data_IF_792525502411
#
_entry.id   IF_792525502411
#
_cell.length_a   1.000
_cell.length_b   1.000
_cell.length_c   1.000
_cell.angle_alpha   90.00
_cell.angle_beta   90.00
_cell.angle_gamma   90.00
#
_symmetry.space_group_name_H-M   'P 1'
#
loop_
_entity.id
_entity.type
_entity.pdbx_description
1 polymer ?
#
# COMPACT_ATOMS: atom_id res chain seq x y z
N UNK A 1 20.26 -4.57 -17.24
CA UNK A 1 19.41 -3.96 -17.24
C UNK A 1 19.45 -2.82 -15.89
N UNK A 2 19.26 -1.82 -16.18
CA UNK A 2 19.14 -0.69 -14.35
C UNK A 2 17.62 -0.96 -14.19
N UNK A 3 17.51 -1.08 -12.74
CA UNK A 3 16.32 -0.65 -12.10
C UNK A 3 16.21 0.82 -11.76
N UNK A 4 15.46 1.53 -12.57
CA UNK A 4 14.69 3.12 -11.97
C UNK A 4 13.39 2.96 -11.70
N UNK A 5 13.48 4.47 -10.35
CA UNK A 5 12.49 4.08 -9.92
C UNK A 5 11.95 5.70 -9.62
N UNK A 6 10.77 6.57 -9.99
CA UNK A 6 10.08 7.30 -10.23
C UNK A 6 8.44 7.41 -9.86
N UNK A 7 8.15 8.40 -9.86
CA UNK A 7 6.98 8.53 -9.97
C UNK A 7 6.13 8.39 -11.00
N UNK A 8 4.73 7.63 -10.58
CA UNK A 8 4.27 7.03 -11.61
C UNK A 8 3.30 7.98 -12.74
N UNK A 9 3.29 7.98 -13.87
CA UNK A 9 2.39 8.52 -14.97
C UNK A 9 1.23 8.04 -15.15
N UNK A 10 0.06 8.99 -15.88
CA UNK A 10 -1.25 8.26 -15.04
C UNK A 10 -1.68 7.04 -15.94
N UNK A 11 -0.80 6.60 -16.99
CA UNK A 11 -1.22 5.66 -17.50
C UNK A 11 -0.23 4.13 -17.19
N UNK A 12 0.39 4.75 -16.15
CA UNK A 12 0.82 3.45 -15.38
C UNK A 12 0.01 2.88 -14.25
N UNK A 13 -0.87 3.46 -13.71
CA UNK A 13 -1.33 3.60 -12.56
C UNK A 13 -2.31 1.75 -12.65
N UNK A 14 -2.73 1.68 -13.71
CA UNK A 14 -3.17 0.00 -13.59
C UNK A 14 -2.36 -1.00 -13.90
N UNK A 15 -0.71 -0.69 -14.08
CA UNK A 15 0.39 -1.53 -13.58
C UNK A 15 1.09 -1.38 -13.01
N UNK A 16 0.46 -0.49 -12.30
CA UNK A 16 1.20 -0.38 -10.44
C UNK A 16 0.51 -1.11 -9.69
N UNK A 17 -1.07 -1.07 -10.24
CA UNK A 17 -2.17 -1.73 -9.30
C UNK A 17 -1.90 -3.32 -9.53
N UNK A 18 -1.74 -3.65 -11.00
CA UNK A 18 -1.15 -5.30 -11.26
C UNK A 18 0.18 -5.66 -10.27
N UNK A 19 0.91 -5.04 -10.06
CA UNK A 19 2.11 -5.75 -9.35
C UNK A 19 1.52 -5.61 -8.14
N UNK A 20 0.77 -4.67 -7.27
CA UNK A 20 0.81 -4.41 -6.27
C UNK A 20 -0.65 -5.88 -6.17
N UNK A 21 -1.31 -5.93 -7.21
CA UNK A 21 -2.52 -7.24 -6.94
C UNK A 21 -1.33 -8.84 -6.91
N UNK A 22 -0.34 -8.60 -7.38
CA UNK A 22 0.30 -9.90 -7.50
C UNK A 22 1.11 -10.03 -6.58
N UNK A 23 1.68 -8.80 -6.11
CA UNK A 23 2.38 -9.19 -4.80
C UNK A 23 1.96 -9.30 -3.34
N UNK A 24 0.69 -9.30 -3.24
CA UNK A 24 -0.43 -9.13 -2.24
C UNK A 24 -1.18 -10.22 -2.82
N UNK A 25 -1.10 -10.98 -3.35
CA UNK A 25 -2.05 -12.23 -3.80
C UNK A 25 -2.53 -13.43 -2.80
N UNK A 26 -0.76 -13.71 -1.85
CA UNK A 26 -0.95 -14.41 -0.41
C UNK A 26 -1.09 -13.60 0.68
N UNK A 27 -1.13 -12.03 0.25
CA UNK A 27 -1.50 -11.55 2.07
C UNK A 27 -2.58 -11.92 3.21
N UNK A 28 -1.85 -12.50 4.23
CA UNK A 28 -3.11 -12.83 4.92
C UNK A 28 -3.54 -11.84 6.00
N UNK A 29 -3.63 -10.53 5.98
CA UNK A 29 -5.11 -9.65 6.16
C UNK A 29 -5.80 -9.53 4.94
N UNK A 30 -5.57 -9.25 3.72
CA UNK A 30 -6.46 -9.22 2.46
C UNK A 30 -7.18 -10.69 2.36
N UNK A 31 -6.74 -11.74 3.01
CA UNK A 31 -7.43 -12.87 2.70
C UNK A 31 -8.56 -12.94 3.65
N UNK A 32 -8.74 -12.29 4.62
CA UNK A 32 -9.91 -12.10 5.45
C UNK A 32 -11.28 -11.19 5.16
N UNK A 33 -10.81 -10.31 3.96
CA UNK A 33 -11.90 -9.89 3.48
C UNK A 33 -11.76 -10.26 2.14
N UNK A 34 -11.17 -10.62 1.99
CA UNK A 34 -11.32 -10.98 0.30
C UNK A 34 -10.25 -12.63 -0.10
N UNK A 35 -11.05 -13.82 0.50
CA UNK A 35 -10.89 -14.70 0.87
C UNK A 35 -10.57 -15.40 -0.77
N UNK A 36 -9.14 -16.63 -1.22
CA UNK A 36 -8.70 -17.20 -2.30
C UNK A 36 -10.31 -17.90 -2.88
N UNK A 37 -10.45 -17.75 -4.29
CA UNK A 37 -11.47 -19.04 -4.34
C UNK A 37 -10.86 -19.73 -5.69
N UNK A 38 -11.57 -21.27 -5.83
CA UNK A 38 -10.90 -22.12 -6.64
C UNK A 38 -11.56 -21.67 -7.85
N UNK A 39 -9.96 -22.26 -8.92
CA UNK A 39 -10.29 -22.05 -9.67
C UNK A 39 -10.16 -20.32 -10.29
N UNK A 40 -9.35 -19.49 -9.31
CA UNK A 40 -9.66 -17.63 -9.60
C UNK A 40 -8.66 -17.61 -9.71
N UNK A 41 -8.35 -16.18 -11.02
CA UNK A 41 -6.55 -15.80 -11.34
C UNK A 41 -6.53 -14.72 -10.69
N UNK A 42 -6.37 -14.91 -8.95
CA UNK A 42 -6.50 -13.95 -8.19
C UNK A 42 -5.58 -12.58 -8.37
N UNK A 43 -4.11 -12.68 -8.74
CA UNK A 43 -3.94 -11.12 -9.08
C UNK A 43 -5.01 -10.38 -10.38
N UNK A 44 -5.22 -10.97 -11.09
CA UNK A 44 -6.25 -10.05 -11.83
C UNK A 44 -7.22 -10.07 -11.50
N UNK A 45 -8.09 -10.16 -10.65
CA UNK A 45 -9.17 -10.14 -9.90
C UNK A 45 -9.33 -8.60 -8.67
N UNK A 46 -7.71 -8.97 -7.82
CA UNK A 46 -7.17 -7.78 -7.08
C UNK A 46 -6.77 -6.89 -7.80
N UNK A 47 -6.36 -6.78 -8.98
CA UNK A 47 -6.02 -5.26 -10.22
C UNK A 47 -7.03 -4.78 -9.79
N UNK A 48 -8.17 -4.83 -9.96
CA UNK A 48 -9.58 -3.66 -9.94
C UNK A 48 -9.33 -3.13 -8.26
N UNK A 49 -9.04 -4.19 -7.54
CA UNK A 49 -9.48 -3.79 -6.03
C UNK A 49 -8.26 -2.84 -5.98
N UNK A 50 -6.90 -3.02 -6.35
CA UNK A 50 -5.92 -1.87 -5.91
C UNK A 50 -5.96 -0.62 -6.98
N UNK A 51 -6.57 -0.45 -7.94
CA UNK A 51 -6.77 -0.24 -8.68
C UNK A 51 -7.98 1.17 -8.45
N UNK A 52 -8.81 0.47 -7.58
CA UNK A 52 -9.96 1.39 -6.63
C UNK A 52 -9.11 2.01 -5.60
N UNK A 53 -8.22 1.11 -4.57
CA UNK A 53 -7.56 1.83 -3.52
C UNK A 53 -6.91 3.14 -4.40
N UNK A 54 -6.04 2.80 -5.12
CA UNK A 54 -5.25 4.05 -5.60
C UNK A 54 -6.40 5.28 -5.45
N UNK A 55 -6.97 4.94 -6.35
CA UNK A 55 -8.41 6.45 -7.00
C UNK A 55 -8.88 6.63 -5.66
N UNK A 56 -9.28 5.94 -4.17
CA UNK A 56 -10.05 5.95 -3.60
C UNK A 56 -9.62 7.43 -3.15
N UNK A 57 -8.24 8.01 -2.84
CA UNK A 57 -7.51 8.60 -2.60
C UNK A 57 -7.19 10.17 -3.21
N UNK A 58 -7.69 11.10 -3.11
CA UNK A 58 -7.32 12.48 -3.91
C UNK A 58 -6.45 12.41 -4.56
N UNK A 59 -6.64 12.80 -5.68
CA UNK A 59 -5.04 13.13 -6.73
C UNK A 59 -3.50 13.89 -5.84
N UNK A 60 -4.51 15.09 -4.68
CA UNK A 60 -3.71 15.90 -4.47
C UNK A 60 -2.87 15.18 -3.22
N UNK A 61 -3.20 14.12 -2.65
CA UNK A 61 -2.49 13.44 -1.91
C UNK A 61 -2.34 12.13 -2.11
N UNK A 62 -2.24 11.70 -3.42
CA UNK A 62 -1.91 10.34 -3.79
C UNK A 62 -0.74 10.46 -4.55
N UNK A 63 0.16 9.61 -3.79
CA UNK A 63 1.87 9.53 -4.33
C UNK A 63 1.74 7.84 -4.87
N UNK A 64 2.50 7.54 -6.06
CA UNK A 64 2.38 6.30 -6.77
C UNK A 64 3.51 5.88 -7.13
N UNK A 65 4.59 5.65 -6.86
CA UNK A 65 5.88 5.09 -7.10
C UNK A 65 5.74 3.82 -7.69
N UNK A 66 6.75 4.14 -8.90
CA UNK A 66 6.92 2.69 -9.47
C UNK A 66 8.69 2.62 -10.21
N UNK A 67 8.50 1.41 -9.99
CA UNK A 67 10.46 0.62 -10.24
C UNK A 67 9.86 0.12 -11.76
N UNK A 68 10.84 0.31 -12.51
CA UNK A 68 11.10 -0.04 -13.88
C UNK A 68 11.97 -1.03 -14.17
N UNK A 69 12.41 -1.66 -15.09
CA UNK A 69 12.94 -2.52 -15.88
C UNK A 69 13.18 -2.70 -17.45
N UNK A 70 13.49 -1.89 -17.75
CA UNK A 70 13.38 -1.52 -19.41
C UNK A 70 11.66 -0.61 -19.38
N UNK A 71 10.97 -0.80 -19.90
CA UNK A 71 9.22 -0.26 -19.94
C UNK A 71 8.67 -1.30 -19.17
N UNK A 72 8.74 -2.38 -18.62
CA UNK A 72 8.32 -2.71 -17.18
C UNK A 72 7.98 -2.55 -16.00
N UNK A 73 6.82 -1.96 -15.88
CA UNK A 73 6.67 -1.70 -14.39
C UNK A 73 6.98 -3.00 -13.31
N UNK A 74 7.62 -2.88 -12.24
CA UNK A 74 8.28 -4.33 -11.47
C UNK A 74 7.87 -3.94 -10.32
N UNK A 75 7.76 -3.04 -9.60
CA UNK A 75 7.31 -3.08 -8.23
C UNK A 75 6.48 -1.07 -8.63
N UNK A 76 6.04 -1.39 -7.25
CA UNK A 76 5.15 0.12 -7.05
C UNK A 76 4.81 0.44 -5.34
N UNK A 77 4.83 1.51 -5.05
CA UNK A 77 4.60 1.91 -4.27
C UNK A 77 3.48 3.07 -4.16
N UNK A 78 2.40 2.68 -3.07
CA UNK A 78 1.52 3.71 -2.79
C UNK A 78 1.23 4.87 -1.55
N UNK A 79 1.74 5.94 -1.63
CA UNK A 79 1.41 7.14 -0.61
C UNK A 79 0.74 7.42 -0.70
N UNK A 80 -0.33 8.16 1.19
CA UNK A 80 -1.14 9.30 0.89
C UNK A 80 -0.15 10.33 1.59
N UNK A 81 -0.15 11.44 1.25
CA UNK A 81 0.77 12.67 1.57
C UNK A 81 0.04 13.15 2.66
N UNK A 82 0.75 13.59 3.95
CA UNK A 82 0.54 14.09 4.97
C UNK A 82 -0.32 15.35 5.28
N UNK A 83 -1.89 15.14 5.94
CA UNK A 83 -2.85 16.71 6.35
C UNK A 83 -4.13 16.05 5.61
N UNK A 84 -5.09 17.05 6.01
CA UNK A 84 -6.64 16.63 5.29
C UNK A 84 -6.33 16.82 4.22
N UNK A 85 -7.48 15.80 3.82
CA UNK A 85 -7.20 15.40 2.05
C UNK A 85 -8.93 15.87 1.91
N UNK A 86 -8.63 17.34 1.31
CA UNK A 86 -10.06 17.88 0.35
C UNK A 86 -10.42 16.88 -0.58
N UNK A 87 -11.51 16.13 -0.33
CA UNK A 87 -12.25 15.62 -1.23
C UNK A 87 -11.94 13.91 -1.28
N UNK A 88 -11.34 13.60 -0.10
CA UNK A 88 -11.56 11.93 0.21
C UNK A 88 -12.71 11.58 0.24
N UNK A 89 -13.74 12.08 0.78
CA UNK A 89 -15.01 11.29 0.75
C UNK A 89 -15.60 11.05 -0.54
N UNK A 90 -15.66 12.05 -1.49
CA UNK A 90 -16.06 11.99 -2.99
C UNK A 90 -15.12 11.19 -3.63
N UNK A 91 -13.74 11.24 -3.65
CA UNK A 91 -12.81 9.78 -4.33
C UNK A 91 -12.97 8.54 -3.85
N UNK A 92 -13.35 8.42 -2.12
CA UNK A 92 -13.58 6.77 -1.85
C UNK A 92 -15.33 6.06 -2.42
N UNK A 93 -16.27 7.83 -2.09
CA UNK A 93 -17.66 6.78 -3.25
C UNK A 93 -17.87 6.84 -4.39
N UNK A 94 -16.63 7.20 -5.60
CA UNK A 94 -16.79 6.79 -6.54
C UNK A 94 -16.17 5.61 -6.51
N UNK A 95 -15.89 4.95 -5.62
CA UNK A 95 -14.87 3.56 -6.00
C UNK A 95 -15.62 2.62 -5.34
N UNK A 96 -16.93 2.78 -4.54
CA UNK A 96 -17.68 1.88 -3.89
C UNK A 96 -18.07 0.72 -5.01
N UNK A 97 -18.21 1.19 -6.10
CA UNK A 97 -19.09 -0.05 -7.18
C UNK A 97 -18.10 -0.85 -7.09
N UNK A 98 -16.74 -0.58 -7.40
CA UNK A 98 -15.34 -1.61 -7.66
C UNK A 98 -15.06 -2.38 -6.26
N UNK A 99 -15.08 -1.84 -5.05
CA UNK A 99 -15.15 -2.68 -4.32
C UNK A 99 -15.97 -3.62 -3.93
N UNK A 100 -17.42 -3.12 -4.10
CA UNK A 100 -18.95 -4.06 -3.76
C UNK A 100 -18.13 -5.17 -5.03
N UNK A 101 -17.85 -4.62 -6.37
CA UNK A 101 -17.75 -6.17 -6.99
C UNK A 101 -16.80 -7.29 -6.86
N UNK A 102 -15.53 -6.64 -6.49
CA UNK A 102 -14.23 -7.13 -5.69
C UNK A 102 -14.63 -7.97 -4.37
N UNK A 103 -15.26 -7.27 -3.56
CA UNK A 103 -15.69 -7.95 -2.07
C UNK A 103 -16.61 -8.59 -2.04
N UNK A 104 -17.72 -8.19 -2.58
CA UNK A 104 -19.11 -8.65 -2.32
C UNK A 104 -19.24 -7.79 -0.78
N UNK A 105 -20.56 -7.52 -0.72
CA UNK A 105 -21.46 -6.82 0.40
C UNK A 105 -20.21 -7.80 2.28
N UNK A 106 -20.43 -8.49 2.16
CA UNK A 106 -19.99 -9.20 3.55
C UNK A 106 -18.05 -8.42 3.38
N UNK A 107 -17.65 -9.10 1.97
CA UNK A 107 -16.17 -8.52 2.34
C UNK A 107 -16.10 -7.15 2.58
N UNK A 108 -16.69 -6.57 2.08
CA UNK A 108 -16.72 -5.08 2.10
C UNK A 108 -16.91 -4.16 3.23
N UNK A 109 -17.66 -4.96 4.06
CA UNK A 109 -17.90 -4.55 5.53
C UNK A 109 -17.11 -5.19 6.51
N UNK A 110 -15.95 -6.72 6.11
CA UNK A 110 -15.26 -7.02 6.90
C UNK A 110 -13.93 -5.72 6.45
N UNK A 111 -13.87 -5.63 5.15
CA UNK A 111 -12.69 -4.42 4.89
C UNK A 111 -12.80 -2.97 5.76
N UNK A 112 -14.19 -3.10 5.73
CA UNK A 112 -14.47 -1.22 6.56
C UNK A 112 -13.76 -1.52 7.95
N UNK A 113 -14.09 -2.50 8.49
CA UNK A 113 -14.06 -2.75 9.80
C UNK A 113 -12.46 -3.14 10.25
N UNK A 114 -11.88 -3.96 9.42
CA UNK A 114 -10.25 -3.49 9.39
C UNK A 114 -9.52 -2.05 8.82
N UNK A 115 -10.28 -1.66 8.06
CA UNK A 115 -9.59 -0.10 8.03
C UNK A 115 -9.62 0.76 9.21
N UNK A 116 -10.73 0.67 9.91
CA UNK A 116 -11.24 1.23 11.03
C UNK A 116 -10.27 1.12 12.11
N UNK A 117 -9.89 -0.19 12.08
CA UNK A 117 -8.99 -0.95 13.43
C UNK A 117 -7.64 0.01 12.78
N UNK A 118 -7.05 -0.06 11.76
CA UNK A 118 -5.80 0.67 11.36
C UNK A 118 -6.14 2.15 11.26
N UNK A 119 -6.66 2.55 10.96
CA UNK A 119 -6.81 4.01 11.43
C UNK A 119 -6.81 4.46 13.30
N UNK A 120 -7.49 3.63 13.49
CA UNK A 120 -7.35 3.99 15.10
C UNK A 120 -5.60 3.72 15.57
N UNK A 121 -4.92 2.78 14.89
CA UNK A 121 -3.65 3.17 15.34
C UNK A 121 -2.76 4.12 14.74
N UNK A 122 -3.32 4.80 13.69
CA UNK A 122 -2.51 5.84 13.21
C UNK A 122 -2.24 6.92 14.23
N UNK A 123 -0.57 7.57 13.96
CA UNK A 123 -0.68 8.81 15.24
C UNK A 123 -1.50 9.74 14.01
N UNK A 124 -1.83 10.57 15.28
CA UNK A 124 -2.92 11.70 14.89
C UNK A 124 -1.86 13.10 14.44
N UNK A 125 -0.52 12.80 14.60
CA UNK A 125 0.19 14.08 14.16
C UNK A 125 0.29 13.28 12.32
N UNK A 126 0.45 14.62 11.26
CA UNK A 126 0.69 14.42 10.00
C UNK A 126 1.92 13.99 9.76
N UNK A 127 1.45 12.96 8.90
CA UNK A 127 2.47 11.61 8.19
C UNK A 127 2.27 11.36 6.90
N UNK A 128 3.78 10.84 6.52
CA UNK A 128 3.79 10.14 5.02
C UNK A 128 3.02 8.44 5.49
N UNK A 129 2.10 8.20 4.70
CA UNK A 129 1.30 6.71 4.90
C UNK A 129 1.62 6.06 3.95
N UNK A 130 2.42 5.01 4.03
CA UNK A 130 2.64 3.87 3.14
C UNK A 130 1.66 2.88 3.37
N UNK A 131 0.44 3.27 2.52
CA UNK A 131 -0.51 1.88 2.21
C UNK A 131 0.05 0.73 1.51
N UNK A 132 0.45 0.71 0.75
CA UNK A 132 1.04 -0.52 -0.35
C UNK A 132 2.22 -0.37 -0.93
N UNK A 133 3.43 -1.38 -0.67
CA UNK A 133 4.17 -1.53 -1.43
C UNK A 133 4.43 -3.33 -1.65
N UNK A 134 4.68 -3.63 -3.35
CA UNK A 134 4.68 -4.56 -3.77
C UNK A 134 5.90 -4.38 -4.91
N UNK A 135 6.68 -5.89 -4.99
CA UNK A 135 7.18 -5.81 -6.41
C UNK A 135 7.44 -7.77 -6.98
N UNK A 136 7.31 -7.63 -8.31
CA UNK A 136 6.62 -8.60 -8.44
C UNK A 136 7.48 -9.73 -8.65
N UNK A 137 7.36 -11.06 -8.60
CA UNK A 137 7.76 -12.23 -8.38
C UNK A 137 9.26 -12.55 -9.06
N UNK A 138 9.14 -12.09 -9.92
CA UNK A 138 10.32 -12.21 -10.85
C UNK A 138 11.41 -11.27 -10.49
N UNK A 139 11.24 -10.08 -10.23
CA UNK A 139 12.02 -9.13 -9.57
C UNK A 139 12.48 -8.99 -7.65
N UNK A 140 12.17 -10.22 -7.48
CA UNK A 140 12.43 -10.14 -5.98
C UNK A 140 13.87 -10.47 -5.10
N UNK A 141 14.41 -10.36 -4.67
CA UNK A 141 15.85 -10.27 -4.08
C UNK A 141 17.00 -9.18 -4.94
N UNK A 142 16.74 -8.81 -5.81
CA UNK A 142 17.33 -7.44 -6.18
C UNK A 142 17.00 -5.84 -5.53
N UNK A 143 16.46 -5.75 -4.30
CA UNK A 143 16.48 -4.61 -3.58
C UNK A 143 15.48 -3.69 -4.08
N UNK A 144 14.57 -3.67 -5.09
CA UNK A 144 13.69 -3.07 -5.70
C UNK A 144 12.66 -2.43 -4.47
N UNK A 145 12.00 -3.51 -3.33
CA UNK A 145 11.60 -2.55 -2.15
C UNK A 145 12.41 -1.45 -1.28
N UNK A 146 13.31 -2.08 -1.11
CA UNK A 146 14.28 -0.74 -0.54
C UNK A 146 14.59 -0.23 -1.55
N UNK A 147 14.52 0.29 -2.59
CA UNK A 147 15.09 1.48 -3.78
C UNK A 147 13.67 2.82 -3.96
N UNK A 148 12.85 1.47 -3.59
CA UNK A 148 11.17 2.37 -3.97
C UNK A 148 10.76 2.99 -2.76
N UNK A 149 11.69 2.02 -1.63
CA UNK A 149 11.11 2.73 0.16
C UNK A 149 11.82 4.06 0.20
N UNK A 150 12.97 4.04 -0.01
CA UNK A 150 14.28 5.18 -0.16
C UNK A 150 13.82 6.24 -0.69
N UNK A 151 13.15 6.16 -1.97
CA UNK A 151 12.55 7.24 -3.07
C UNK A 151 11.74 8.12 -2.58
N UNK A 152 11.02 7.46 -1.79
CA UNK A 152 9.78 8.17 -1.19
C UNK A 152 9.89 8.99 -0.42
N UNK A 153 11.08 7.82 1.38
CA UNK A 153 11.23 8.46 2.18
C UNK A 153 12.12 9.58 2.00
N UNK A 154 13.23 10.07 0.94
CA UNK A 154 13.68 11.36 0.26
C UNK A 154 12.53 12.43 0.24
N UNK A 155 11.10 12.08 0.20
CA UNK A 155 10.26 13.21 -0.28
C UNK A 155 9.76 13.44 1.24
N UNK A 156 9.78 12.49 1.92
CA UNK A 156 9.23 12.92 3.49
C UNK A 156 10.28 13.79 3.90
N UNK A 157 11.27 12.93 4.20
CA UNK A 157 12.70 14.07 4.51
C UNK A 157 12.39 15.73 3.99
N UNK A 158 12.67 15.65 3.08
CA UNK A 158 12.49 17.34 2.40
C UNK A 158 11.22 17.87 2.90
N UNK A 159 10.39 17.34 3.60
CA UNK A 159 8.77 18.62 4.38
C UNK A 159 9.15 17.95 5.57
N UNK A 160 10.03 17.08 6.42
CA UNK A 160 10.45 17.46 7.58
C UNK A 160 9.20 16.44 8.39
N UNK A 161 8.69 15.67 7.57
CA UNK A 161 7.37 14.61 8.05
C UNK A 161 8.00 13.13 8.42
N UNK A 162 7.09 12.81 9.21
CA UNK A 162 7.53 11.48 9.67
C UNK A 162 6.68 10.34 8.55
N UNK A 163 6.95 9.19 8.96
CA UNK A 163 6.54 8.33 8.22
C UNK A 163 5.55 7.21 8.41
N UNK A 164 4.77 6.39 8.26
CA UNK A 164 3.55 5.43 9.31
C UNK A 164 3.14 4.38 8.52
N UNK A 165 3.46 3.21 8.55
CA UNK A 165 2.68 2.03 7.77
C UNK A 165 2.12 1.22 8.96
N UNK A 166 1.63 0.11 8.43
CA UNK A 166 1.39 -1.28 9.07
C UNK A 166 1.65 -2.27 8.67
N UNK A 167 2.89 -3.19 8.94
CA UNK A 167 3.31 -4.51 8.42
C UNK A 167 2.63 -5.82 8.97
N UNK A 168 1.95 -5.91 7.71
CA UNK A 168 1.46 -7.60 8.01
C UNK A 168 2.50 -8.90 8.03
N UNK A 169 3.58 -8.47 7.50
CA UNK A 169 4.78 -9.84 8.02
C UNK A 169 6.11 -9.08 8.78
N UNK A 170 6.64 -10.09 9.16
CA UNK A 170 7.53 -10.33 10.00
C UNK A 170 9.31 -9.80 8.53
N UNK A 171 9.07 -10.25 7.33
CA UNK A 171 10.13 -10.27 6.37
C UNK A 171 9.71 -8.79 5.83
N UNK A 172 8.81 -8.06 5.78
CA UNK A 172 8.76 -7.05 5.45
C UNK A 172 9.21 -5.64 6.70
N UNK A 173 8.66 -6.55 8.31
CA UNK A 173 9.74 -5.62 8.82
C UNK A 173 11.08 -5.13 9.26
N UNK A 174 11.80 -6.21 8.73
CA UNK A 174 12.89 -5.92 8.37
C UNK A 174 13.70 -4.94 7.61
N UNK A 175 12.72 -5.05 6.43
CA UNK A 175 12.99 -3.99 5.36
C UNK A 175 12.48 -2.56 5.80
N UNK A 176 11.38 -2.30 6.93
CA UNK A 176 11.26 -1.26 7.28
C UNK A 176 12.14 -0.61 8.29
N UNK A 177 12.61 -1.51 9.19
CA UNK A 177 13.83 -1.34 9.84
C UNK A 177 15.09 -0.58 9.54
N UNK A 178 15.22 -1.31 8.49
CA UNK A 178 16.56 -0.71 7.62
C UNK A 178 16.25 0.78 7.31
N UNK A 179 15.16 1.61 6.62
CA UNK A 179 14.51 2.29 6.36
C UNK A 179 14.38 3.44 7.51
N UNK A 180 14.91 3.34 8.64
CA UNK A 180 14.69 4.00 9.91
C UNK A 180 13.05 3.43 10.74
N UNK A 181 12.33 2.93 10.26
CA UNK A 181 11.43 2.54 10.79
C UNK A 181 10.99 1.32 12.12
N UNK A 182 10.84 2.16 13.48
CA UNK A 182 10.85 1.60 14.58
C UNK A 182 9.53 0.82 14.63
N UNK A 183 9.01 -0.74 15.87
CA UNK A 183 8.03 -1.10 15.69
C UNK A 183 7.12 -0.20 16.27
N UNK A 184 6.20 -0.22 16.64
CA UNK A 184 4.72 -0.36 17.47
C UNK A 184 3.88 -0.95 18.13
N UNK A 185 2.51 -0.83 18.34
CA UNK A 185 2.04 -1.85 19.20
C UNK A 185 1.28 -2.34 18.00
N UNK A 186 1.54 -3.90 18.10
CA UNK A 186 0.35 -4.88 17.66
C UNK A 186 -0.79 -4.46 17.12
N UNK A 187 -1.76 -4.35 15.98
CA UNK A 187 -3.02 -4.16 15.71
C UNK A 187 -4.16 -5.21 15.91
N UNK A 188 -4.98 -5.70 17.09
CA UNK A 188 -5.56 -6.10 17.20
C UNK A 188 -6.78 -6.62 16.74
N UNK A 189 -7.61 -7.26 16.77
CA UNK A 189 -8.92 -7.75 15.34
C UNK A 189 -8.77 -8.80 14.17
N UNK A 190 -7.56 -9.06 13.76
CA UNK A 190 -7.52 -9.71 12.99
C UNK A 190 -6.88 -10.99 13.27
N UNK A 191 -6.96 -12.10 12.40
CA UNK A 191 -7.47 -13.99 12.65
C UNK A 191 -6.46 -14.10 12.03
N UNK A 192 -6.13 -14.05 10.81
CA UNK A 192 -5.26 -15.12 10.07
C UNK A 192 -2.93 -14.35 10.28
N UNK A 193 -3.21 -12.69 10.50
CA UNK A 193 -2.21 -12.12 11.10
C UNK A 193 -2.50 -10.99 12.43
N UNK A 194 -1.12 -10.59 12.67
CA UNK A 194 -1.42 -9.59 13.48
C UNK A 194 -0.41 -8.34 12.88
N UNK A 195 -0.70 -7.63 12.31
CA UNK A 195 -0.51 -6.35 11.52
C UNK A 195 0.78 -5.49 13.12
N UNK A 196 1.90 -5.10 12.36
CA UNK A 196 2.30 -4.41 13.65
C UNK A 196 2.18 -2.65 13.10
N UNK A 197 2.01 -2.00 13.95
CA UNK A 197 1.90 -0.58 13.27
C UNK A 197 3.91 -0.32 13.68
N UNK A 198 4.15 0.63 12.72
CA UNK A 198 5.91 0.92 12.36
C UNK A 198 5.67 2.55 11.96
N UNK A 199 6.90 3.29 12.99
CA UNK A 199 6.61 4.88 12.76
C UNK A 199 8.40 5.11 12.74
N UNK A 200 8.51 5.67 11.84
CA UNK A 200 10.11 6.92 11.37
C UNK A 200 10.03 8.06 11.41
N UNK A 201 10.19 8.37 12.63
CA UNK A 201 10.11 10.26 12.73
C UNK A 201 10.66 10.55 11.58
N UNK A 202 10.41 12.12 11.40
CA UNK A 202 10.87 13.10 10.26
C UNK A 202 12.25 12.79 10.75
N UNK A 203 13.35 13.38 9.57
CA UNK A 203 14.61 13.51 9.50
C UNK A 203 14.81 14.93 10.28
N UNK A 204 15.73 14.91 11.52
CA UNK A 204 16.38 16.10 11.95
C UNK A 204 16.95 17.47 10.71
#
# INVERSE_FOLDING_TARGET
>A
METVVRAAGPAELEAAAAVLAAAFADDPVLAEFRPPRPGEERPAVLTGLFAALIRSVPISARRVDVATIGDRVVGAAFWQAPGRQPGGVRAFVRQVPAFLRTLGLGGALRAVAHLRRMERARPVTPHWYLAEIGVSASARGRGIGGLLLGHALERADRTSDGAYLESSTPVNRRLYRRHGFADGAPIAGFRAATPISMWRPASS
#
